data_IF_409278353521
#
_entry.id   IF_409278353521
#
_cell.length_a   1.000
_cell.length_b   1.000
_cell.length_c   1.000
_cell.angle_alpha   90.00
_cell.angle_beta   90.00
_cell.angle_gamma   90.00
#
_symmetry.space_group_name_H-M   'P 1'
#
loop_
_entity.id
_entity.type
_entity.pdbx_description
1 polymer ?
#
# COMPACT_ATOMS: atom_id res chain seq x y z
N UNK A 1 4.97 -6.62 -15.14
CA UNK A 1 4.90 -6.88 -13.42
C UNK A 1 5.89 -6.29 -12.98
N UNK A 2 6.16 -5.31 -12.06
CA UNK A 2 7.06 -4.65 -10.62
C UNK A 2 6.71 -5.17 -10.06
N UNK A 3 8.22 -5.69 -9.08
CA UNK A 3 7.49 -6.11 -7.69
C UNK A 3 8.90 -4.74 -6.77
N UNK A 4 8.65 -4.49 -5.92
CA UNK A 4 8.86 -3.15 -5.30
C UNK A 4 9.15 -4.05 -3.31
N UNK A 5 10.60 -3.54 -2.76
CA UNK A 5 10.50 -3.58 -1.51
C UNK A 5 10.45 -2.58 -0.68
N UNK A 6 10.22 -3.30 0.71
CA UNK A 6 9.32 -2.31 1.82
C UNK A 6 9.97 -0.74 1.76
N UNK A 7 11.13 -0.59 1.54
CA UNK A 7 11.60 1.07 1.22
C UNK A 7 11.04 1.33 0.72
N UNK A 8 11.07 0.79 -0.26
CA UNK A 8 10.12 1.76 -1.58
C UNK A 8 8.88 1.90 -1.48
N UNK A 9 8.22 0.65 -0.71
CA UNK A 9 6.91 0.84 -0.39
C UNK A 9 6.13 2.02 0.63
N UNK A 10 7.55 2.24 1.72
CA UNK A 10 7.43 3.25 2.25
C UNK A 10 7.25 4.87 1.30
N UNK A 11 8.80 5.06 0.70
CA UNK A 11 8.69 5.59 0.21
C UNK A 11 7.49 6.18 -0.82
N UNK A 12 6.64 5.55 -1.36
CA UNK A 12 5.87 5.53 -1.90
C UNK A 12 4.66 6.04 -1.29
N UNK A 13 4.17 5.49 -0.29
CA UNK A 13 2.88 5.78 0.55
C UNK A 13 3.02 6.23 1.82
N UNK A 14 4.19 7.16 2.18
CA UNK A 14 4.46 7.70 3.11
C UNK A 14 4.41 7.78 3.97
N UNK A 15 3.75 5.78 4.10
CA UNK A 15 3.49 5.12 5.71
C UNK A 15 4.62 4.77 6.18
N UNK A 16 4.86 4.76 7.11
CA UNK A 16 5.65 3.83 8.31
C UNK A 16 5.68 2.63 8.20
N UNK A 17 6.84 1.88 8.85
CA UNK A 17 6.79 0.23 8.42
C UNK A 17 5.66 -0.48 9.04
N UNK A 18 5.81 0.12 10.28
CA UNK A 18 5.05 -0.16 11.50
C UNK A 18 3.48 -0.34 10.90
N UNK A 19 2.83 1.06 10.07
CA UNK A 19 1.24 1.13 9.74
C UNK A 19 1.26 -0.15 8.38
N UNK A 20 2.42 0.13 7.97
CA UNK A 20 2.34 -0.81 6.31
C UNK A 20 1.62 -1.87 7.37
N UNK A 21 2.15 -2.76 8.05
CA UNK A 21 2.24 -4.55 8.57
C UNK A 21 1.19 -4.55 9.53
N UNK A 22 0.82 -3.58 10.29
CA UNK A 22 -0.81 -3.12 10.58
C UNK A 22 -1.70 -3.52 9.58
N UNK A 23 -1.65 -2.39 8.64
CA UNK A 23 -2.85 -2.91 7.43
C UNK A 23 -2.68 -3.79 6.98
N UNK A 24 -1.25 -4.40 6.47
CA UNK A 24 -1.50 -6.15 6.11
C UNK A 24 -2.05 -6.72 7.20
N UNK A 25 -2.19 -6.91 8.05
CA UNK A 25 -2.72 -7.45 8.94
C UNK A 25 -4.37 -7.22 8.96
N UNK A 26 -4.97 -6.38 8.46
CA UNK A 26 -5.94 -5.22 8.78
C UNK A 26 -7.12 -6.23 7.19
N UNK A 27 -6.31 -6.73 6.59
CA UNK A 27 -6.79 -6.44 5.05
C UNK A 27 -7.03 -5.61 4.32
N UNK A 28 -6.06 -4.41 4.97
CA UNK A 28 -6.69 -3.22 4.04
C UNK A 28 -5.71 -2.67 3.28
N UNK A 29 -4.37 -3.55 2.95
CA UNK A 29 -3.35 -3.04 2.17
C UNK A 29 -2.76 -4.28 1.62
N UNK A 30 -2.46 -4.03 0.34
CA UNK A 30 -2.13 -5.74 -0.50
C UNK A 30 -1.25 -6.44 0.34
N UNK A 31 -1.12 -7.78 0.35
CA UNK A 31 0.01 -8.63 0.81
C UNK A 31 1.14 -8.37 0.13
N UNK A 32 2.02 -8.70 1.06
CA UNK A 32 3.53 -8.77 0.36
C UNK A 32 3.77 -10.54 0.22
N UNK A 33 4.47 -10.47 -0.93
CA UNK A 33 5.14 -11.92 -2.10
C UNK A 33 6.17 -12.29 -1.45
N UNK A 34 5.72 -13.24 -0.83
CA UNK A 34 7.41 -13.92 -0.38
C UNK A 34 8.14 -14.45 -1.44
N UNK A 35 9.44 -13.86 -1.64
CA UNK A 35 10.44 -13.82 -2.19
C UNK A 35 11.27 -14.84 -2.40
N UNK A 36 11.59 -16.38 -1.10
CA UNK A 36 12.45 -16.88 -1.64
C UNK A 36 13.09 -16.15 -0.22
N UNK A 37 13.14 -17.40 1.08
CA UNK A 37 14.02 -17.05 2.28
C UNK A 37 12.83 -16.32 3.31
N UNK A 38 13.69 -14.64 3.48
CA UNK A 38 12.73 -14.13 4.43
C UNK A 38 12.40 -12.88 4.10
N UNK A 39 12.95 -12.77 2.72
CA UNK A 39 12.46 -11.89 1.46
C UNK A 39 10.89 -11.96 1.03
N UNK A 40 10.17 -10.18 1.01
CA UNK A 40 9.25 -10.45 0.91
C UNK A 40 9.56 -8.99 0.00
N UNK A 41 8.12 -8.84 -0.77
CA UNK A 41 8.21 -7.41 -1.46
C UNK A 41 6.70 -7.63 -2.28
N UNK A 42 6.16 -5.94 -2.39
CA UNK A 42 4.82 -6.01 -3.37
C UNK A 42 4.80 -6.05 -4.64
N UNK A 43 3.87 -6.23 -5.29
CA UNK A 43 3.49 -5.76 -6.58
C UNK A 43 3.31 -4.15 -6.82
N UNK A 44 4.00 -3.32 -7.17
CA UNK A 44 3.78 -2.24 -7.66
C UNK A 44 2.61 -1.69 -7.72
N UNK A 45 2.17 -2.64 -9.09
CA UNK A 45 0.41 -2.27 -9.35
C UNK A 45 -0.58 -2.04 -8.60
N UNK A 46 -0.45 -2.98 -7.68
CA UNK A 46 -1.86 -2.87 -6.41
C UNK A 46 -0.99 -1.96 -5.20
N UNK A 47 -0.09 -1.51 -4.91
CA UNK A 47 0.38 -0.12 -3.93
C UNK A 47 -0.02 0.65 -5.27
N UNK A 48 -0.22 1.25 -6.09
CA UNK A 48 -0.04 2.25 -6.90
C UNK A 48 -2.07 2.15 -6.77
N UNK A 49 -2.58 0.80 -7.26
CA UNK A 49 -3.80 0.72 -7.18
C UNK A 49 -4.49 1.64 -5.47
N UNK A 50 -3.86 0.80 -4.46
CA UNK A 50 -4.60 0.86 -3.21
C UNK A 50 -4.63 3.18 -2.88
N UNK A 51 -3.26 3.55 -3.42
CA UNK A 51 -3.25 4.93 -3.58
C UNK A 51 -4.34 5.60 -4.24
N UNK A 52 -4.62 5.43 -5.24
CA UNK A 52 -5.59 5.72 -5.99
C UNK A 52 -6.91 5.49 -5.28
N UNK A 53 -7.29 4.02 -5.06
CA UNK A 53 -8.53 4.38 -4.33
C UNK A 53 -8.55 5.32 -2.83
N UNK A 54 -7.15 5.13 -2.25
CA UNK A 54 -7.05 6.58 -1.03
C UNK A 54 -7.73 7.93 -1.63
N UNK A 55 -7.19 8.35 -2.52
CA UNK A 55 -7.42 9.39 -3.33
C UNK A 55 -9.09 9.87 -4.06
N UNK A 56 -9.14 8.41 -4.30
CA UNK A 56 -10.75 8.58 -4.64
C UNK A 56 -12.28 8.62 -3.39
N UNK A 57 -10.85 8.09 -2.31
CA UNK A 57 -12.27 8.31 -0.57
C UNK A 57 -12.07 9.66 -0.50
N UNK A 58 -10.73 10.39 -0.85
CA UNK A 58 -10.87 11.30 -0.37
C UNK A 58 -11.51 12.52 -1.26
N UNK A 59 -11.62 12.56 -2.37
CA UNK A 59 -12.47 13.34 -3.20
C UNK A 59 -14.25 12.79 -3.23
N UNK A 60 -14.22 11.91 -2.90
CA UNK A 60 -15.95 11.15 -2.73
C UNK A 60 -16.41 12.21 -1.05
N UNK A 61 -15.22 11.90 -0.29
CA UNK A 61 -15.22 12.68 1.13
C UNK A 61 -15.58 14.27 1.00
N UNK A 62 -14.66 14.55 0.23
CA UNK A 62 -14.97 16.33 -0.11
C UNK A 62 -16.03 16.67 -0.75
N UNK A 63 -16.45 15.53 -1.67
CA UNK A 63 -17.88 15.98 -2.43
C UNK A 63 -19.05 15.88 -1.83
N UNK A 64 -18.88 15.21 -0.15
CA UNK A 64 -20.30 14.87 0.61
C UNK A 64 -20.32 16.20 1.46
N UNK A 65 -18.25 16.16 2.26
CA UNK A 65 -18.77 17.34 3.19
C UNK A 65 -18.73 18.62 2.94
N UNK A 66 -19.16 18.89 1.80
CA UNK A 66 -19.43 20.18 1.16
C UNK A 66 -21.06 20.82 1.27
#
# INVERSE_FOLDING_TARGET
MKIIRLQQVMETTGLGRSTIYKYVSENWFPKPIPLGGRSVGWLESEVNEWILDRIEERDTQLAVSV
#
